data_IF_996934330166
#
_entry.id   IF_996934330166
#
_cell.length_a   1.000
_cell.length_b   1.000
_cell.length_c   1.000
_cell.angle_alpha   90.00
_cell.angle_beta   90.00
_cell.angle_gamma   90.00
#
_symmetry.space_group_name_H-M   'P 1'
#
loop_
_entity.id
_entity.type
_entity.pdbx_description
1 polymer ?
#
# COMPACT_ATOMS: atom_id res chain seq x y z
N UNK A 1 24.08 18.43 38.95
CA UNK A 1 25.01 18.23 37.81
C UNK A 1 25.20 16.57 37.50
N UNK A 2 24.72 16.73 36.16
CA UNK A 2 25.00 14.95 36.12
C UNK A 2 26.50 14.77 35.70
N UNK A 3 26.67 13.17 36.34
CA UNK A 3 27.88 12.96 36.52
C UNK A 3 28.84 12.56 34.95
N UNK A 4 29.76 12.48 34.77
CA UNK A 4 30.97 12.59 33.84
C UNK A 4 30.56 11.12 33.33
N UNK A 5 29.87 9.90 33.96
CA UNK A 5 29.31 8.94 33.04
C UNK A 5 28.33 9.05 32.86
N UNK A 6 26.79 10.11 33.22
CA UNK A 6 25.95 10.00 32.70
C UNK A 6 26.36 10.88 31.55
N UNK A 7 27.26 11.34 31.32
CA UNK A 7 27.02 12.14 30.12
C UNK A 7 28.11 11.47 29.01
N UNK A 8 28.79 10.98 29.23
CA UNK A 8 28.85 9.83 28.39
C UNK A 8 28.28 8.76 28.00
N UNK A 9 27.46 7.77 28.50
CA UNK A 9 26.37 7.41 28.21
C UNK A 9 25.34 8.26 27.08
N UNK A 10 24.88 9.49 27.49
CA UNK A 10 23.69 10.12 26.56
C UNK A 10 24.74 10.69 25.37
N UNK A 11 25.75 10.75 25.49
CA UNK A 11 26.85 10.76 24.53
C UNK A 11 26.74 10.08 23.33
N UNK A 12 26.56 8.53 23.96
CA UNK A 12 26.64 6.84 23.44
C UNK A 12 26.10 6.87 22.56
N UNK A 13 24.53 7.07 23.90
CA UNK A 13 23.42 6.92 23.46
C UNK A 13 22.85 7.85 21.32
N UNK A 14 23.42 9.17 21.85
CA UNK A 14 23.19 9.68 20.63
C UNK A 14 24.43 9.53 19.38
N UNK A 15 25.18 9.06 19.71
CA UNK A 15 26.19 8.63 18.51
C UNK A 15 25.17 7.16 17.72
N UNK A 16 25.03 6.35 18.43
CA UNK A 16 24.28 5.08 18.33
C UNK A 16 23.03 5.54 17.53
N UNK A 17 22.49 6.40 18.12
CA UNK A 17 20.43 6.94 17.54
C UNK A 17 20.76 7.94 15.88
N UNK A 18 22.45 8.36 16.08
CA UNK A 18 23.00 8.92 14.99
C UNK A 18 23.58 8.43 13.80
N UNK A 19 24.03 6.54 14.03
CA UNK A 19 24.38 5.90 13.57
C UNK A 19 23.03 4.97 12.50
N UNK A 20 22.21 5.15 13.31
CA UNK A 20 20.56 4.45 13.13
C UNK A 20 20.20 4.88 11.97
N UNK A 21 20.30 7.06 12.28
CA UNK A 21 19.50 7.59 11.33
C UNK A 21 20.37 7.61 10.09
N UNK A 22 21.26 7.81 9.85
CA UNK A 22 22.26 7.48 8.88
C UNK A 22 22.46 6.57 7.86
N UNK A 23 21.97 5.34 8.71
CA UNK A 23 21.63 3.86 7.78
C UNK A 23 20.57 4.20 7.09
N UNK A 24 19.53 4.62 8.08
CA UNK A 24 17.73 5.14 7.00
C UNK A 24 18.25 6.02 5.99
N UNK A 25 18.47 7.07 6.60
CA UNK A 25 18.67 7.65 5.77
C UNK A 25 18.51 7.51 3.98
N UNK A 26 20.64 6.24 4.22
CA UNK A 26 20.84 6.14 2.91
C UNK A 26 20.18 5.12 2.47
N UNK A 27 19.57 4.01 2.83
CA UNK A 27 18.53 3.23 2.60
C UNK A 27 17.28 3.89 2.03
N UNK A 28 16.84 4.90 2.84
CA UNK A 28 15.77 6.23 2.09
C UNK A 28 16.34 6.44 0.89
N UNK A 29 17.37 7.13 0.47
CA UNK A 29 17.70 7.64 -0.46
C UNK A 29 17.95 6.67 -1.80
N UNK A 30 18.55 5.79 -1.38
CA UNK A 30 19.05 4.16 -2.66
C UNK A 30 18.04 3.53 -2.97
N UNK A 31 16.92 3.21 -1.81
CA UNK A 31 16.39 2.07 -2.00
C UNK A 31 14.71 2.80 -2.31
N UNK A 32 14.17 3.39 -1.24
CA UNK A 32 13.25 3.89 -1.43
C UNK A 32 12.93 5.20 -2.17
N UNK A 33 13.85 6.45 -2.53
CA UNK A 33 13.23 7.75 -2.92
C UNK A 33 14.41 8.09 -4.05
N UNK A 34 15.38 7.12 -4.50
CA UNK A 34 16.02 7.30 -6.07
C UNK A 34 15.66 8.15 -7.04
N UNK A 35 14.18 7.41 -7.27
CA UNK A 35 14.08 7.83 -8.62
C UNK A 35 13.16 9.68 -8.17
N UNK A 36 13.33 9.66 -6.81
CA UNK A 36 12.36 11.15 -6.64
C UNK A 36 13.48 12.47 -6.95
N UNK A 37 12.64 13.09 -8.14
CA UNK A 37 13.24 14.97 -8.92
C UNK A 37 14.00 13.85 -9.76
N UNK A 38 14.45 12.55 -10.04
CA UNK A 38 15.01 12.50 -11.65
C UNK A 38 14.22 11.88 -12.81
N UNK A 39 14.22 12.76 -13.80
CA UNK A 39 13.48 13.17 -14.93
C UNK A 39 13.31 11.61 -15.48
N UNK A 40 14.54 10.86 -15.43
CA UNK A 40 15.06 9.58 -16.29
C UNK A 40 14.37 8.10 -15.72
N UNK A 41 14.05 8.67 -14.44
CA UNK A 41 13.05 7.06 -13.49
C UNK A 41 12.31 7.91 -12.62
N UNK A 42 10.70 7.60 -13.55
CA UNK A 42 9.56 7.79 -12.81
C UNK A 42 8.35 6.49 -12.47
N UNK A 43 8.46 6.11 -11.84
CA UNK A 43 7.19 5.39 -11.11
C UNK A 43 5.86 5.75 -11.68
N UNK A 44 4.91 5.21 -12.36
CA UNK A 44 4.02 5.65 -12.85
C UNK A 44 3.02 4.64 -13.01
N UNK A 45 1.42 5.20 -13.69
CA UNK A 45 0.29 5.52 -12.84
C UNK A 45 -1.03 5.79 -14.09
N UNK A 46 -1.99 4.62 -13.77
CA UNK A 46 -3.50 4.32 -14.77
C UNK A 46 -4.63 5.04 -14.26
N UNK A 47 -5.57 4.50 -15.25
CA UNK A 47 -7.10 4.43 -14.78
C UNK A 47 -8.33 3.60 -15.27
N UNK A 48 -9.25 3.58 -15.04
CA UNK A 48 -10.52 3.02 -15.11
C UNK A 48 -11.94 3.55 -14.59
N UNK A 49 -12.93 4.34 -14.52
CA UNK A 49 -13.87 4.83 -14.25
C UNK A 49 -15.38 4.53 -14.73
N UNK A 50 -15.23 3.48 -16.19
CA UNK A 50 -16.78 3.10 -16.63
C UNK A 50 -17.88 4.37 -17.04
N UNK A 51 -17.27 5.29 -18.01
CA UNK A 51 -17.95 5.80 -18.77
C UNK A 51 -17.56 6.09 -20.63
N UNK A 52 -18.11 6.04 -21.54
CA UNK A 52 -17.72 5.54 -22.97
C UNK A 52 -16.50 6.69 -23.46
N UNK A 53 -16.12 8.25 -23.10
CA UNK A 53 -15.25 8.58 -23.14
C UNK A 53 -14.19 8.43 -22.47
N UNK A 54 -14.45 8.00 -20.82
CA UNK A 54 -13.73 8.36 -19.87
C UNK A 54 -12.52 6.76 -19.97
N UNK A 55 -13.42 5.86 -20.21
CA UNK A 55 -13.39 4.14 -20.84
C UNK A 55 -11.95 4.23 -22.28
N UNK A 56 -12.12 5.17 -23.13
CA UNK A 56 -11.25 5.26 -24.10
C UNK A 56 -9.99 6.05 -23.74
N UNK A 57 -10.01 7.24 -23.03
CA UNK A 57 -9.73 8.02 -22.22
C UNK A 57 -8.73 7.47 -21.43
N UNK A 58 -8.80 6.28 -20.49
CA UNK A 58 -8.34 5.02 -19.50
C UNK A 58 -7.36 4.49 -20.17
N UNK A 59 -7.74 3.63 -20.82
CA UNK A 59 -7.42 2.56 -22.53
C UNK A 59 -5.90 3.31 -22.78
N UNK A 60 -6.44 4.31 -23.52
CA UNK A 60 -5.14 5.89 -24.25
C UNK A 60 -4.42 5.74 -23.57
N UNK A 61 -4.26 6.36 -21.66
CA UNK A 61 -3.63 6.85 -21.19
C UNK A 61 -2.42 5.71 -20.77
N UNK A 62 -3.31 4.59 -20.33
CA UNK A 62 -2.54 3.05 -20.14
C UNK A 62 -1.48 2.77 -21.15
N UNK A 63 -2.05 2.46 -22.33
CA UNK A 63 -1.57 2.04 -23.58
C UNK A 63 -0.37 3.16 -24.07
N UNK A 64 -0.65 4.43 -23.95
CA UNK A 64 0.62 5.49 -24.00
C UNK A 64 1.68 5.39 -23.18
N UNK A 65 1.21 4.94 -21.50
CA UNK A 65 2.38 5.04 -20.33
C UNK A 65 3.14 4.05 -20.60
N UNK A 66 2.66 3.08 -21.16
CA UNK A 66 3.36 1.32 -21.13
C UNK A 66 4.14 0.97 -22.36
N UNK A 67 3.50 1.88 -23.64
CA UNK A 67 4.76 2.04 -24.68
C UNK A 67 5.57 2.91 -24.52
N UNK A 68 5.73 3.72 -24.06
CA UNK A 68 6.72 4.97 -23.58
C UNK A 68 7.62 4.39 -22.58
N UNK A 69 7.16 3.34 -21.68
CA UNK A 69 8.17 2.35 -20.71
C UNK A 69 8.81 1.46 -21.43
N UNK A 70 8.75 0.96 -22.71
CA UNK A 70 9.12 -0.10 -23.74
C UNK A 70 8.78 -1.36 -23.28
N UNK A 71 7.38 -1.34 -22.76
CA UNK A 71 6.23 -2.50 -22.70
C UNK A 71 6.68 -3.45 -24.29
N UNK A 72 6.57 -4.39 -23.38
CA UNK A 72 6.83 -5.88 -24.73
C UNK A 72 5.48 -6.21 -25.55
N UNK A 73 5.88 -5.66 -27.15
CA UNK A 73 4.71 -6.21 -27.69
C UNK A 73 4.06 -7.53 -27.61
N UNK A 74 2.88 -7.90 -27.56
CA UNK A 74 2.12 -8.63 -27.15
C UNK A 74 2.25 -8.90 -25.49
N UNK A 75 2.49 -8.73 -24.76
CA UNK A 75 2.63 -8.78 -23.55
C UNK A 75 1.86 -7.95 -22.68
N UNK A 76 0.37 -8.26 -23.12
CA UNK A 76 -0.95 -7.68 -22.72
C UNK A 76 -1.20 -7.74 -20.98
N UNK A 77 -1.95 -6.88 -21.00
CA UNK A 77 -2.30 -6.43 -19.63
C UNK A 77 -3.73 -6.61 -19.43
N UNK A 78 -3.78 -7.61 -18.20
CA UNK A 78 -5.30 -7.79 -18.50
C UNK A 78 -5.59 -7.26 -17.46
N UNK A 79 -7.08 -6.08 -17.48
CA UNK A 79 -7.72 -5.57 -16.93
C UNK A 79 -8.85 -6.02 -16.26
N UNK A 80 -9.61 -5.29 -15.18
CA UNK A 80 -10.67 -5.52 -14.34
C UNK A 80 -11.20 -4.17 -13.99
N UNK A 81 -12.89 -4.67 -14.71
CA UNK A 81 -13.84 -3.58 -14.49
C UNK A 81 -14.70 -4.16 -13.33
N UNK A 82 -14.45 -3.70 -11.90
CA UNK A 82 -15.17 -3.87 -10.82
C UNK A 82 -16.52 -3.12 -11.08
N UNK A 83 -16.83 -2.23 -11.64
CA UNK A 83 -17.97 -1.58 -11.75
C UNK A 83 -18.93 -1.91 -12.40
N UNK A 84 -18.31 -3.08 -13.20
CA UNK A 84 -19.46 -4.32 -14.18
C UNK A 84 -19.81 -5.05 -13.20
N UNK A 85 -19.72 -4.85 -12.26
CA UNK A 85 -20.63 -6.03 -10.79
C UNK A 85 -21.27 -5.21 -10.03
N UNK A 86 -20.70 -4.19 -9.27
CA UNK A 86 -21.06 -3.14 -8.40
C UNK A 86 -21.66 -2.03 -8.78
N UNK A 87 -22.02 -1.91 -10.16
CA UNK A 87 -22.26 -0.71 -10.78
C UNK A 87 -21.39 0.54 -10.49
N UNK A 88 -22.34 1.65 -10.30
CA UNK A 88 -21.48 3.02 -9.94
C UNK A 88 -22.29 3.84 -9.05
N UNK A 89 -21.48 4.51 -8.20
CA UNK A 89 -22.63 5.51 -7.24
C UNK A 89 -23.30 6.58 -8.22
N UNK A 90 -22.54 7.11 -9.33
CA UNK A 90 -23.21 8.12 -10.33
C UNK A 90 -23.09 7.95 -11.55
N UNK A 91 -23.60 7.10 -12.52
CA UNK A 91 -23.34 7.15 -14.01
C UNK A 91 -23.25 5.57 -14.75
N UNK A 92 -23.98 5.20 -15.58
CA UNK A 92 -23.64 3.70 -16.58
C UNK A 92 -22.05 3.85 -17.31
N UNK A 93 -21.88 2.64 -17.37
CA UNK A 93 -20.82 2.29 -18.59
C UNK A 93 -21.16 2.25 -19.92
N UNK A 94 -20.35 2.35 -21.27
CA UNK A 94 -20.03 2.38 -22.53
C UNK A 94 -19.24 1.29 -22.71
N UNK A 95 -19.27 1.18 -23.90
CA UNK A 95 -18.33 -0.17 -24.50
C UNK A 95 -16.95 0.57 -25.32
N UNK A 96 -15.84 0.04 -24.78
CA UNK A 96 -14.41 0.64 -25.46
C UNK A 96 -13.56 -0.60 -25.59
N UNK A 97 -12.71 -1.17 -26.24
CA UNK A 97 -12.04 -2.13 -26.45
C UNK A 97 -10.62 -1.81 -25.52
N UNK A 98 -10.29 -2.64 -23.84
CA UNK A 98 -9.48 -3.28 -23.95
C UNK A 98 -9.60 -4.86 -23.77
N UNK A 99 -8.27 -5.86 -24.12
CA UNK A 99 -9.00 -7.25 -23.74
C UNK A 99 -9.77 -7.42 -22.32
N UNK A 100 -11.19 -7.22 -21.96
CA UNK A 100 -11.74 -7.56 -21.07
C UNK A 100 -11.69 -9.56 -20.90
N UNK A 101 -11.14 -10.01 -19.20
CA UNK A 101 -11.57 -11.07 -19.34
C UNK A 101 -13.02 -10.81 -18.74
N UNK A 102 -13.79 -11.78 -19.65
CA UNK A 102 -15.45 -12.14 -19.53
C UNK A 102 -15.35 -13.25 -18.53
N UNK A 103 -14.22 -14.31 -18.15
CA UNK A 103 -14.47 -14.74 -17.07
C UNK A 103 -12.70 -15.11 -16.34
N UNK A 104 -13.43 -15.81 -14.90
CA UNK A 104 -12.28 -15.42 -13.87
C UNK A 104 -11.27 -16.38 -14.46
N UNK A 105 -9.77 -15.90 -14.67
CA UNK A 105 -8.29 -16.83 -15.21
C UNK A 105 -7.79 -16.62 -13.84
N UNK A 106 -7.84 -18.14 -13.70
CA UNK A 106 -7.63 -19.04 -12.29
C UNK A 106 -6.12 -19.59 -12.35
N UNK A 107 -5.40 -19.62 -13.51
CA UNK A 107 -4.40 -19.94 -13.97
C UNK A 107 -3.69 -18.96 -14.47
N UNK A 108 -3.73 -17.45 -13.85
CA UNK A 108 -2.65 -16.49 -14.16
C UNK A 108 -1.69 -16.51 -13.80
N UNK A 109 -0.48 -16.51 -14.55
CA UNK A 109 1.05 -16.61 -13.60
C UNK A 109 0.92 -15.27 -12.21
N UNK A 110 1.67 -15.68 -11.85
CA UNK A 110 1.53 -14.72 -9.85
C UNK A 110 2.11 -13.35 -10.23
N UNK A 111 0.43 -12.45 -10.02
CA UNK A 111 0.40 -11.59 -10.14
C UNK A 111 1.40 -10.79 -9.24
N UNK A 112 2.28 -10.28 -10.02
CA UNK A 112 3.85 -9.52 -9.16
C UNK A 112 3.24 -7.71 -9.00
N UNK A 113 2.42 -7.44 -9.47
CA UNK A 113 2.20 -6.09 -9.40
C UNK A 113 0.46 -5.32 -9.97
N UNK A 114 0.09 -4.80 -9.58
CA UNK A 114 -1.45 -4.34 -9.93
C UNK A 114 -1.31 -2.55 -10.23
N UNK A 115 -2.25 -2.06 -10.64
CA UNK A 115 -2.87 -0.61 -11.26
C UNK A 115 -3.90 -0.62 -10.80
N UNK A 116 -4.00 0.92 -9.60
CA UNK A 116 -5.47 1.06 -9.24
C UNK A 116 -5.53 3.11 -9.58
N UNK A 117 -5.46 3.63 -10.05
CA UNK A 117 -7.07 4.17 -10.83
C UNK A 117 -8.04 4.32 -10.30
N UNK A 118 -7.89 5.91 -10.06
CA UNK A 118 -9.14 6.59 -9.95
C UNK A 118 -9.27 7.73 -11.03
N UNK A 119 -10.30 8.23 -11.56
CA UNK A 119 -10.67 9.69 -12.10
C UNK A 119 -12.27 10.28 -11.24
N UNK A 120 -12.10 11.64 -11.74
CA UNK A 120 -13.30 12.26 -11.13
C UNK A 120 -13.78 13.77 -11.60
N UNK A 121 -14.53 14.56 -11.31
CA UNK A 121 -14.71 15.43 -12.46
C UNK A 121 -14.22 16.82 -11.34
N UNK A 122 -13.36 17.78 -12.22
CA UNK A 122 -12.48 18.90 -12.28
C UNK A 122 -11.39 18.36 -12.46
N UNK A 123 -10.76 17.53 -13.35
CA UNK A 123 -9.96 17.43 -13.67
C UNK A 123 -9.08 16.53 -12.63
N UNK A 124 -9.63 15.93 -11.37
CA UNK A 124 -9.17 14.90 -10.53
C UNK A 124 -8.41 13.49 -10.93
N UNK A 125 -7.20 13.32 -10.94
CA UNK A 125 -6.65 12.24 -11.16
C UNK A 125 -5.83 11.73 -10.27
N UNK A 126 -5.91 10.43 -9.64
CA UNK A 126 -5.14 9.66 -8.84
C UNK A 126 -5.44 7.86 -8.81
N UNK A 127 -4.15 7.77 -8.14
CA UNK A 127 -3.20 6.60 -8.66
C UNK A 127 -2.49 5.34 -7.31
N UNK A 128 -2.58 4.57 -7.65
CA UNK A 128 -2.09 3.96 -6.84
C UNK A 128 -1.29 2.62 -7.76
N UNK A 129 -0.06 2.17 -7.77
CA UNK A 129 0.37 0.79 -7.69
C UNK A 129 0.82 -0.02 -6.43
N UNK A 130 -0.12 -1.24 -6.88
CA UNK A 130 0.42 -2.14 -5.72
C UNK A 130 1.27 -3.20 -6.11
N UNK A 131 2.36 -3.23 -5.50
CA UNK A 131 3.20 -4.56 -5.57
C UNK A 131 2.99 -5.41 -4.39
N UNK A 132 3.09 -6.99 -4.76
CA UNK A 132 2.73 -7.99 -4.34
C UNK A 132 3.79 -8.40 -2.79
N UNK A 133 3.17 -8.30 -1.40
CA UNK A 133 3.99 -8.41 -0.67
C UNK A 133 5.04 -9.00 -0.38
N UNK A 134 5.24 -10.28 -0.94
CA UNK A 134 6.48 -11.16 -1.50
C UNK A 134 7.86 -10.54 -1.23
N UNK A 135 7.60 -9.17 -2.54
CA UNK A 135 9.03 -8.20 -2.35
C UNK A 135 9.05 -7.62 -1.57
N UNK A 136 8.48 -7.36 -0.50
CA UNK A 136 8.85 -7.17 1.43
C UNK A 136 9.28 -7.61 1.85
N UNK A 137 8.57 -8.78 1.50
CA UNK A 137 9.11 -9.98 2.82
C UNK A 137 10.70 -10.12 2.17
N UNK A 138 11.08 -10.33 0.96
CA UNK A 138 12.04 -10.63 0.22
C UNK A 138 13.47 -9.83 0.84
N UNK A 139 13.24 -8.79 1.36
CA UNK A 139 14.02 -7.99 2.06
C UNK A 139 14.50 -8.30 3.76
N UNK A 140 13.74 -9.29 4.01
CA UNK A 140 13.98 -9.70 5.61
C UNK A 140 14.86 -10.78 6.10
N UNK A 141 15.63 -11.48 6.10
CA UNK A 141 16.15 -12.02 6.90
C UNK A 141 15.40 -13.93 7.42
N UNK A 142 15.76 -14.62 7.05
CA UNK A 142 14.83 -15.86 7.19
C UNK A 142 14.56 -15.98 8.41
N UNK A 143 15.34 -15.44 9.61
CA UNK A 143 15.16 -15.41 11.02
C UNK A 143 14.00 -14.70 11.27
N UNK A 144 13.78 -13.04 10.83
CA UNK A 144 13.01 -12.35 10.92
C UNK A 144 11.47 -12.67 10.14
N UNK A 145 11.97 -13.19 9.00
CA UNK A 145 10.57 -13.81 8.36
C UNK A 145 9.84 -14.68 9.03
N UNK A 146 10.66 -15.57 10.17
CA UNK A 146 10.16 -16.63 10.75
C UNK A 146 9.38 -16.16 12.37
N UNK A 147 10.07 -15.09 12.74
CA UNK A 147 9.44 -14.42 13.84
C UNK A 147 8.13 -13.39 13.36
N UNK A 148 8.24 -13.25 12.02
CA UNK A 148 7.39 -12.39 11.39
C UNK A 148 6.09 -13.07 11.43
N UNK A 149 6.59 -14.74 10.06
CA UNK A 149 5.11 -15.28 10.35
C UNK A 149 4.46 -16.01 11.42
N UNK A 150 5.13 -16.37 12.48
CA UNK A 150 4.50 -16.55 13.92
C UNK A 150 3.52 -15.60 14.37
N UNK A 151 3.90 -14.25 14.49
CA UNK A 151 3.75 -12.91 14.97
C UNK A 151 1.88 -13.31 14.17
N UNK A 152 2.55 -13.57 12.87
CA UNK A 152 1.22 -13.07 11.38
C UNK A 152 0.02 -13.98 12.11
N UNK A 153 0.64 -15.55 12.24
CA UNK A 153 -0.48 -16.33 12.13
C UNK A 153 -1.24 -16.57 14.07
N UNK A 154 -0.39 -16.32 14.22
CA UNK A 154 -1.23 -15.49 15.56
C UNK A 154 -2.40 -15.08 15.77
N UNK A 155 -2.02 -13.26 15.03
CA UNK A 155 -3.75 -12.59 14.77
C UNK A 155 -4.32 -13.02 14.04
N UNK A 156 -4.19 -14.24 13.45
CA UNK A 156 -4.58 -14.77 12.19
C UNK A 156 -6.10 -15.43 12.77
N UNK A 157 -5.45 -16.11 13.64
CA UNK A 157 -6.48 -17.15 14.56
C UNK A 157 -7.31 -16.37 15.66
N UNK A 158 -6.63 -15.53 16.28
CA UNK A 158 -7.06 -14.34 16.89
C UNK A 158 -8.51 -13.45 16.31
N UNK A 159 -8.33 -13.23 15.37
CA UNK A 159 -9.22 -12.28 14.07
C UNK A 159 -10.16 -12.75 13.65
N UNK A 160 -9.90 -14.33 13.14
CA UNK A 160 -10.74 -15.14 12.82
C UNK A 160 -12.02 -15.91 13.81
N UNK A 161 -11.78 -16.26 14.97
CA UNK A 161 -12.24 -16.53 16.30
C UNK A 161 -13.40 -15.26 16.63
N UNK A 162 -12.35 -13.94 16.74
CA UNK A 162 -13.44 -12.93 17.26
C UNK A 162 -14.54 -12.85 15.87
N UNK A 163 -14.30 -12.92 14.67
CA UNK A 163 -15.32 -12.69 13.33
C UNK A 163 -16.17 -13.85 13.58
N UNK A 164 -16.16 -14.87 14.02
CA UNK A 164 -17.00 -16.14 14.30
C UNK A 164 -17.70 -15.48 15.28
N UNK A 165 -17.18 -15.26 16.56
CA UNK A 165 -17.99 -14.70 17.66
C UNK A 165 -18.94 -13.48 17.33
N UNK A 166 -18.33 -12.63 16.82
CA UNK A 166 -19.55 -11.31 16.15
C UNK A 166 -20.40 -12.12 14.86
N UNK A 167 -20.20 -13.30 14.51
CA UNK A 167 -21.58 -13.31 13.48
C UNK A 167 -22.62 -14.07 13.68
N UNK A 168 -21.94 -15.32 15.00
CA UNK A 168 -22.91 -16.10 15.87
C UNK A 168 -23.29 -15.39 17.01
N UNK A 169 -23.58 -13.90 17.10
CA UNK A 169 -24.51 -12.68 17.73
C UNK A 169 -23.70 -12.82 18.77
N UNK A 170 -22.62 -12.26 18.74
CA UNK A 170 -21.55 -11.17 19.01
C UNK A 170 -21.61 -10.02 18.41
N UNK A 171 -21.28 -9.10 18.85
CA UNK A 171 -21.06 -7.95 17.80
C UNK A 171 -19.58 -7.82 17.17
N UNK A 172 -19.74 -7.28 16.28
CA UNK A 172 -18.63 -6.72 14.72
C UNK A 172 -17.90 -5.74 15.42
N UNK A 173 -18.58 -4.38 15.65
CA UNK A 173 -18.33 -3.32 16.39
C UNK A 173 -18.42 -3.09 17.70
N UNK A 174 -17.37 -2.79 18.40
CA UNK A 174 -17.25 -2.66 19.87
C UNK A 174 -17.25 -0.71 19.95
N UNK A 175 -18.15 -0.01 20.43
CA UNK A 175 -17.70 1.23 20.81
C UNK A 175 -16.55 1.26 22.09
N UNK A 176 -15.76 1.76 22.04
CA UNK A 176 -15.13 2.42 23.27
C UNK A 176 -15.64 3.77 24.24
N UNK A 177 -15.64 3.41 25.47
CA UNK A 177 -16.67 4.49 26.18
C UNK A 177 -15.54 5.41 26.56
N UNK A 178 -13.75 5.13 26.74
CA UNK A 178 -13.04 5.69 27.17
C UNK A 178 -11.74 5.65 26.58
N UNK A 179 -11.07 6.82 26.36
CA UNK A 179 -9.37 6.84 26.48
C UNK A 179 -8.84 5.55 26.49
N UNK A 180 -7.76 5.33 26.29
CA UNK A 180 -6.42 4.63 26.70
C UNK A 180 -5.89 4.89 28.19
N UNK A 181 -5.69 6.26 28.16
CA UNK A 181 -5.12 7.06 29.09
C UNK A 181 -6.43 7.71 29.90
N UNK A 182 -5.49 8.12 30.96
CA UNK A 182 -6.17 8.67 32.06
C UNK A 182 -5.98 10.27 31.93
N UNK A 183 -6.88 11.09 32.46
CA UNK A 183 -6.39 12.69 32.02
C UNK A 183 -5.55 13.02 32.75
N UNK A 184 -5.08 12.45 33.54
CA UNK A 184 -3.73 13.02 34.61
C UNK A 184 -2.61 12.81 34.03
N UNK A 185 -2.58 11.15 32.92
CA UNK A 185 -1.21 11.17 32.52
C UNK A 185 -1.00 11.41 30.92
N UNK A 186 -2.26 12.20 30.52
CA UNK A 186 -2.46 12.51 28.87
C UNK A 186 -1.92 13.55 28.67
N UNK A 187 -1.53 14.33 28.95
CA UNK A 187 -0.34 15.72 28.45
C UNK A 187 1.09 15.47 28.93
N UNK A 188 1.39 14.19 29.41
CA UNK A 188 2.57 14.48 30.53
C UNK A 188 3.16 12.80 28.68
N UNK A 189 2.27 12.18 28.58
CA UNK A 189 2.26 11.35 27.34
C UNK A 189 2.27 11.25 25.97
N UNK A 190 1.44 12.41 25.73
CA UNK A 190 1.45 13.60 24.44
C UNK A 190 2.33 14.08 24.03
N UNK A 191 2.97 14.46 24.96
CA UNK A 191 4.56 15.16 25.03
C UNK A 191 5.51 14.19 25.16
N UNK A 192 5.59 13.29 25.48
CA UNK A 192 6.56 12.41 25.64
C UNK A 192 7.16 11.33 24.26
N UNK A 193 7.07 12.10 23.06
CA UNK A 193 7.42 12.04 21.85
C UNK A 193 9.45 11.83 21.83
#
# INVERSE_FOLDING_TARGET
MPTEVEIAEHYKKQIEDDVEHSIKEAQGRYGNNFWRREPSISPLSLHGTSTKENDFNETAVIQSQLGWLGRTKGNVLPYVLEKSLLGHGKGAAGPGHPLLPSRTYKNAAELKAFSVTSFGFGQKGAQVVGVNSRYLVATLSEQEYEVYRSRARRRERGATKAVQEATYGGTLVKVKEASVYEDEDLEKILLSR
#
